data_IF_086243993454
#
_entry.id   IF_086243993454
#
_cell.length_a   1.000
_cell.length_b   1.000
_cell.length_c   1.000
_cell.angle_alpha   90.00
_cell.angle_beta   90.00
_cell.angle_gamma   90.00
#
_symmetry.space_group_name_H-M   'P 1'
#
loop_
_entity.id
_entity.type
_entity.pdbx_description
1 polymer ?
#
# COMPACT_ATOMS: atom_id res chain seq x y z
N UNK A 1 15.57 -33.81 -4.52
CA UNK A 1 14.48 -33.14 -4.55
C UNK A 1 14.37 -32.65 -2.65
N UNK A 2 14.76 -33.50 -2.32
CA UNK A 2 14.60 -32.71 -0.76
C UNK A 2 15.70 -31.68 -0.48
N UNK A 3 16.83 -32.38 -0.58
CA UNK A 3 17.91 -31.35 -0.58
C UNK A 3 18.04 -30.39 -1.04
N UNK A 4 17.81 -29.70 -2.36
CA UNK A 4 17.16 -28.81 -3.25
C UNK A 4 16.06 -27.79 -2.38
N UNK A 5 15.34 -28.28 -2.20
CA UNK A 5 14.35 -27.57 -1.02
C UNK A 5 15.15 -26.73 0.43
N UNK A 6 15.86 -27.58 1.03
CA UNK A 6 16.43 -27.57 1.80
C UNK A 6 17.67 -26.21 1.92
N UNK A 7 18.17 -26.60 0.58
CA UNK A 7 19.34 -25.43 -0.14
C UNK A 7 18.58 -24.05 -0.25
N UNK A 8 17.25 -24.12 -0.68
CA UNK A 8 16.40 -22.90 -1.24
C UNK A 8 15.95 -21.99 0.01
N UNK A 9 15.50 -23.06 1.48
CA UNK A 9 14.82 -22.19 2.11
C UNK A 9 16.14 -21.68 3.48
N UNK A 10 17.47 -22.24 2.93
CA UNK A 10 18.25 -21.67 3.94
C UNK A 10 18.90 -20.66 3.33
N UNK A 11 18.82 -19.94 1.77
CA UNK A 11 19.23 -19.46 0.97
C UNK A 11 18.02 -17.93 1.38
N UNK A 12 16.95 -17.82 1.16
CA UNK A 12 15.90 -17.62 1.56
C UNK A 12 16.08 -16.69 3.08
N UNK A 13 16.40 -17.39 3.56
CA UNK A 13 16.63 -17.52 5.53
C UNK A 13 17.44 -16.44 5.62
N UNK A 14 18.57 -16.86 4.53
CA UNK A 14 20.48 -15.63 4.68
C UNK A 14 19.92 -14.47 4.32
N UNK A 15 18.84 -14.30 2.60
CA UNK A 15 18.09 -13.25 2.55
C UNK A 15 17.67 -12.42 3.48
N UNK A 16 16.90 -12.75 3.87
CA UNK A 16 15.98 -12.32 5.46
C UNK A 16 16.81 -11.81 6.61
N UNK A 17 17.65 -12.49 6.86
CA UNK A 17 18.90 -11.94 7.87
C UNK A 17 19.98 -10.67 7.30
N UNK A 18 19.89 -10.44 5.85
CA UNK A 18 20.92 -9.50 5.29
C UNK A 18 19.53 -8.20 5.20
N UNK A 19 18.43 -8.19 5.04
CA UNK A 19 17.75 -7.38 5.08
C UNK A 19 17.07 -6.90 6.03
N UNK A 20 17.01 -7.62 7.43
CA UNK A 20 17.02 -7.08 8.49
C UNK A 20 17.95 -6.18 9.09
N UNK A 21 19.28 -6.76 9.36
CA UNK A 21 20.29 -6.09 9.49
C UNK A 21 20.76 -4.97 8.64
N UNK A 22 20.34 -4.56 7.26
CA UNK A 22 20.17 -3.55 6.90
C UNK A 22 19.30 -2.63 7.26
N UNK A 23 18.29 -3.01 7.85
CA UNK A 23 16.74 -2.06 8.03
C UNK A 23 17.48 -1.61 9.69
N UNK A 24 17.70 -2.61 10.74
CA UNK A 24 18.04 -2.46 11.91
C UNK A 24 19.00 -2.05 12.60
N UNK A 25 19.95 -2.15 11.81
CA UNK A 25 21.74 -1.73 11.80
C UNK A 25 22.07 -0.83 10.65
N UNK A 26 22.37 -0.77 10.12
CA UNK A 26 23.03 0.20 8.88
C UNK A 26 22.01 1.12 8.92
N UNK A 27 20.83 0.84 8.66
CA UNK A 27 20.14 2.60 8.03
C UNK A 27 20.04 3.74 8.74
N UNK A 28 19.73 3.31 10.23
CA UNK A 28 19.59 4.07 10.97
C UNK A 28 21.23 5.14 11.47
N UNK A 29 22.05 4.28 10.99
CA UNK A 29 23.65 5.31 10.81
C UNK A 29 23.85 5.66 9.43
N UNK A 30 23.45 5.34 8.68
CA UNK A 30 23.54 5.77 7.06
C UNK A 30 23.98 7.17 7.05
N UNK A 31 23.37 8.34 8.06
CA UNK A 31 24.07 9.40 7.43
C UNK A 31 25.34 9.80 8.49
N UNK A 32 25.74 8.48 9.08
CA UNK A 32 27.20 8.41 9.69
C UNK A 32 28.02 8.20 8.88
N UNK A 33 27.78 6.98 7.73
CA UNK A 33 28.96 6.20 7.11
C UNK A 33 28.35 7.04 5.84
N UNK A 34 27.33 8.03 5.14
CA UNK A 34 27.51 8.55 3.77
C UNK A 34 26.84 9.74 4.08
N UNK A 35 28.19 10.62 4.09
CA UNK A 35 27.98 11.83 4.53
C UNK A 35 26.95 12.46 3.62
N UNK A 36 27.43 12.28 2.17
CA UNK A 36 26.74 13.13 0.96
C UNK A 36 25.33 12.17 0.65
N UNK A 37 24.03 13.54 0.39
CA UNK A 37 22.85 13.07 0.02
C UNK A 37 22.96 12.35 -1.02
N UNK A 38 23.63 12.70 -1.60
CA UNK A 38 23.29 11.52 -3.44
C UNK A 38 23.83 10.71 -3.11
N UNK A 39 24.95 10.01 -2.37
CA UNK A 39 25.18 9.10 -2.02
C UNK A 39 24.53 7.90 -1.22
N UNK A 40 23.25 8.17 -0.14
CA UNK A 40 22.08 7.84 0.42
C UNK A 40 21.32 7.68 -0.72
N UNK A 41 21.12 8.27 -1.78
CA UNK A 41 20.17 8.20 -3.10
C UNK A 41 20.07 7.05 -3.44
N UNK A 42 21.53 7.33 -3.97
CA UNK A 42 22.15 6.24 -4.39
C UNK A 42 21.75 4.44 -3.86
N UNK A 43 22.36 4.67 -3.04
CA UNK A 43 21.76 3.48 -1.85
C UNK A 43 20.20 2.88 -1.80
N UNK A 44 19.83 3.84 -1.51
CA UNK A 44 18.30 3.78 -1.42
C UNK A 44 17.31 3.12 -2.99
N UNK A 45 18.28 3.75 -4.21
CA UNK A 45 18.15 3.39 -5.20
C UNK A 45 18.30 1.71 -5.53
N UNK A 46 18.95 1.58 -5.52
CA UNK A 46 19.98 0.43 -5.42
C UNK A 46 19.09 -0.46 -4.42
N UNK A 47 19.04 -0.41 -3.79
CA UNK A 47 18.31 -1.12 -2.19
C UNK A 47 16.78 -1.29 -2.73
N UNK A 48 16.09 -0.08 -3.39
CA UNK A 48 14.80 -0.18 -4.05
C UNK A 48 14.94 -1.31 -5.47
N UNK A 49 15.81 -1.29 -6.22
CA UNK A 49 16.27 -2.18 -7.11
C UNK A 49 16.17 -3.81 -6.52
N UNK A 50 17.11 -4.01 -5.83
CA UNK A 50 17.71 -5.35 -5.53
C UNK A 50 16.59 -5.70 -4.90
N UNK A 51 15.86 -5.22 -3.66
CA UNK A 51 15.21 -5.36 -2.69
C UNK A 51 14.08 -5.54 -3.05
N UNK A 52 13.56 -3.80 -2.31
CA UNK A 52 12.22 -3.77 -2.56
C UNK A 52 11.02 -4.37 -3.57
N UNK A 53 11.71 -4.16 -4.99
CA UNK A 53 11.19 -4.29 -6.73
C UNK A 53 11.17 -5.40 -6.43
N UNK A 54 12.49 -6.74 -6.15
CA UNK A 54 12.10 -8.06 -6.30
C UNK A 54 11.15 -9.06 -5.36
N UNK A 55 11.15 -8.16 -4.06
CA UNK A 55 10.01 -8.41 -3.33
C UNK A 55 8.62 -8.62 -3.40
N UNK A 56 8.29 -7.30 -3.83
CA UNK A 56 6.82 -6.98 -4.52
C UNK A 56 6.78 -7.60 -6.16
N UNK A 57 8.08 -8.26 -6.41
CA UNK A 57 7.18 -9.08 -7.81
C UNK A 57 5.94 -9.91 -7.57
N UNK A 58 6.71 -10.56 -6.44
CA UNK A 58 6.08 -11.37 -5.75
C UNK A 58 4.91 -11.16 -5.04
N UNK A 59 3.69 -10.40 -5.50
CA UNK A 59 2.72 -9.55 -5.10
C UNK A 59 1.59 -10.29 -3.97
N UNK A 60 1.54 -11.30 -4.07
CA UNK A 60 0.56 -12.50 -3.21
C UNK A 60 0.77 -13.14 -2.13
N UNK A 61 2.35 -13.53 -1.54
CA UNK A 61 2.46 -14.03 -0.36
C UNK A 61 2.83 -13.25 0.92
N UNK A 62 2.44 -13.63 1.86
CA UNK A 62 2.42 -13.08 3.32
C UNK A 62 3.96 -13.70 3.79
N UNK A 63 5.45 -13.43 2.85
CA UNK A 63 6.30 -13.83 3.18
C UNK A 63 7.17 -13.02 4.59
N UNK A 64 8.02 -13.64 5.42
CA UNK A 64 8.95 -13.01 6.45
C UNK A 64 9.78 -11.84 5.46
N UNK A 65 10.17 -12.41 4.21
CA UNK A 65 10.75 -11.42 3.58
C UNK A 65 10.09 -10.13 3.03
N UNK A 66 8.62 -10.10 2.81
CA UNK A 66 8.08 -8.83 2.67
C UNK A 66 7.85 -8.41 4.22
N UNK A 67 8.06 -8.44 5.07
CA UNK A 67 7.45 -8.40 6.64
C UNK A 67 8.28 -7.78 6.77
N UNK A 68 10.25 -7.89 6.61
CA UNK A 68 11.89 -7.19 6.33
C UNK A 68 11.74 -6.15 5.96
N UNK A 69 11.43 -6.41 4.31
CA UNK A 69 11.55 -5.34 3.62
C UNK A 69 10.57 -4.05 3.67
N UNK A 70 9.41 -4.07 4.24
CA UNK A 70 8.51 -3.25 4.68
C UNK A 70 9.06 -2.25 6.22
N UNK A 71 9.51 -2.91 6.92
CA UNK A 71 10.39 -2.55 8.22
C UNK A 71 11.75 -1.49 7.49
N UNK A 72 12.46 -2.15 6.70
CA UNK A 72 13.87 -1.48 6.07
C UNK A 72 13.07 0.17 5.25
N UNK A 73 12.17 -0.22 4.76
CA UNK A 73 11.42 0.80 4.15
C UNK A 73 10.72 1.94 5.24
N UNK A 74 10.05 1.74 6.11
CA UNK A 74 9.72 2.36 7.36
C UNK A 74 11.16 3.35 7.65
N UNK A 75 12.37 2.52 7.89
CA UNK A 75 13.71 3.08 8.02
C UNK A 75 13.91 4.39 6.61
N UNK A 76 13.91 3.83 5.87
CA UNK A 76 13.96 4.67 4.99
C UNK A 76 13.34 6.00 4.76
N UNK A 77 12.46 5.98 4.91
CA UNK A 77 11.11 6.80 5.24
C UNK A 77 11.44 7.80 5.65
N UNK A 78 12.49 7.77 7.30
CA UNK A 78 12.65 8.68 8.41
C UNK A 78 14.26 9.89 7.55
N UNK A 79 14.24 9.42 6.49
CA UNK A 79 14.66 10.30 5.28
C UNK A 79 13.77 11.04 4.39
N UNK A 80 13.44 12.17 4.80
CA UNK A 80 12.23 12.63 3.81
C UNK A 80 12.57 12.71 2.06
N UNK A 81 13.95 12.93 1.80
CA UNK A 81 14.31 13.26 0.56
C UNK A 81 14.87 12.15 -0.07
N UNK A 82 14.47 10.41 0.35
CA UNK A 82 14.68 9.99 -0.09
C UNK A 82 13.18 8.85 -0.80
N UNK A 83 12.60 9.88 -0.46
CA UNK A 83 10.40 8.75 -0.79
C UNK A 83 10.93 8.41 -2.34
N UNK A 84 11.58 9.43 -3.50
CA UNK A 84 11.82 9.24 -5.21
C UNK A 84 12.11 7.84 -5.29
N UNK A 85 13.09 7.37 -4.45
CA UNK A 85 13.28 5.94 -4.21
C UNK A 85 12.29 5.11 -4.32
N UNK A 86 11.10 4.97 -3.96
CA UNK A 86 10.68 3.95 -3.56
C UNK A 86 8.77 4.58 -4.48
N UNK A 87 8.68 5.48 -4.66
CA UNK A 87 7.77 5.80 -4.33
C UNK A 87 6.32 4.91 -5.15
N UNK A 88 7.00 4.69 -6.70
CA UNK A 88 6.18 3.99 -7.47
C UNK A 88 5.63 2.65 -7.33
N UNK A 89 6.53 1.83 -6.18
CA UNK A 89 6.83 0.50 -5.78
C UNK A 89 5.27 0.82 -4.75
N UNK A 90 5.48 1.46 -3.94
CA UNK A 90 4.48 1.79 -2.94
C UNK A 90 3.12 2.15 -3.75
N UNK A 91 3.05 2.89 -4.53
CA UNK A 91 1.78 3.12 -5.47
C UNK A 91 1.01 1.97 -6.14
N UNK A 92 1.85 1.14 -7.02
CA UNK A 92 1.60 -0.11 -7.47
C UNK A 92 1.35 -1.00 -6.31
N UNK A 93 1.73 -1.38 -5.41
CA UNK A 93 1.39 -2.39 -4.54
C UNK A 93 -0.02 -1.83 -3.95
N UNK A 94 -0.41 -0.63 -3.26
CA UNK A 94 -1.65 -0.05 -2.96
C UNK A 94 -2.74 -0.42 -3.93
N UNK A 95 -2.54 0.00 -5.15
CA UNK A 95 -3.83 -0.16 -5.96
C UNK A 95 -3.43 -1.45 -7.08
N UNK A 96 -3.18 -2.88 -5.99
CA UNK A 96 -3.14 -3.84 -6.68
C UNK A 96 -4.74 -4.03 -5.84
N UNK A 97 -5.29 -4.90 -6.73
CA UNK A 97 -6.53 -5.58 -6.14
C UNK A 97 -7.08 -6.03 -4.68
N UNK A 98 -5.50 -7.01 -4.67
CA UNK A 98 -5.29 -7.68 -3.49
C UNK A 98 -4.87 -7.02 -2.29
N UNK A 99 -4.32 -5.74 -2.57
CA UNK A 99 -4.33 -4.64 -1.11
C UNK A 99 -4.30 -5.26 0.15
N UNK A 100 -5.86 -5.29 0.21
CA UNK A 100 -6.46 -5.38 1.17
C UNK A 100 -6.88 -6.74 1.77
N UNK A 101 -5.86 -7.75 0.96
CA UNK A 101 -6.12 -8.94 1.63
C UNK A 101 -5.36 -9.88 2.68
N UNK A 102 -3.82 -8.72 2.93
CA UNK A 102 -3.16 -9.08 4.25
C UNK A 102 -3.43 -8.81 5.38
N UNK A 103 -2.81 -9.69 6.18
CA UNK A 103 -2.82 -9.89 7.78
C UNK A 103 -2.53 -8.29 8.60
N UNK A 104 -2.92 -8.87 9.59
CA UNK A 104 -2.47 -6.86 10.65
C UNK A 104 -1.61 -6.93 10.71
N UNK A 105 -0.50 -7.60 10.97
CA UNK A 105 0.86 -7.28 11.00
C UNK A 105 1.41 -6.56 9.84
N UNK A 106 1.16 -6.96 8.44
CA UNK A 106 1.21 -6.02 7.63
C UNK A 106 0.72 -5.10 7.65
N UNK A 107 -0.73 -5.07 7.37
CA UNK A 107 -1.50 -3.73 7.70
C UNK A 107 -1.18 -2.61 8.59
N UNK A 108 -0.28 -2.76 9.89
CA UNK A 108 0.16 -1.93 10.51
C UNK A 108 1.31 -1.23 10.04
N UNK A 109 2.12 -1.78 9.15
CA UNK A 109 3.53 -1.78 8.62
C UNK A 109 3.35 -0.61 7.06
N UNK A 110 1.76 -0.65 6.61
CA UNK A 110 1.32 -0.34 5.40
C UNK A 110 0.76 0.97 5.95
N UNK A 111 -0.44 0.90 7.17
CA UNK A 111 -0.40 2.19 7.40
C UNK A 111 0.81 3.81 8.09
N UNK A 112 1.42 2.92 8.20
CA UNK A 112 2.82 3.87 8.86
C UNK A 112 3.09 4.58 7.47
N UNK A 113 3.56 3.40 6.12
CA UNK A 113 4.19 3.79 4.98
C UNK A 113 2.87 4.67 4.43
N UNK A 114 1.66 4.23 4.05
CA UNK A 114 0.74 5.19 3.72
C UNK A 114 0.78 6.59 3.95
N UNK A 115 1.06 6.75 5.55
CA UNK A 115 0.76 8.14 6.35
C UNK A 115 2.05 8.85 5.48
N UNK A 116 2.94 8.49 5.96
CA UNK A 116 4.71 8.77 5.68
C UNK A 116 4.61 9.28 3.86
N UNK A 117 3.62 8.48 3.28
CA UNK A 117 3.82 9.18 1.37
C UNK A 117 2.52 9.97 1.57
N UNK A 118 2.03 9.73 2.45
CA UNK A 118 0.51 10.99 2.07
C UNK A 118 1.07 12.41 2.50
N UNK A 119 2.25 12.64 3.44
CA UNK A 119 2.66 13.67 4.08
C UNK A 119 3.08 14.38 3.05
N UNK A 120 4.47 13.60 2.26
CA UNK A 120 5.09 14.02 1.54
C UNK A 120 4.70 14.00 -0.21
N UNK A 121 3.41 14.07 -0.42
CA UNK A 121 2.64 14.14 -1.87
C UNK A 121 1.08 14.55 -1.36
N UNK A 122 0.93 15.77 -0.59
CA UNK A 122 -0.37 15.96 -0.24
C UNK A 122 -1.22 16.26 -1.50
N UNK A 123 -1.13 16.16 -2.85
CA UNK A 123 -2.19 16.52 -3.85
C UNK A 123 -2.28 15.21 -3.91
N UNK A 124 -1.97 14.01 -3.97
CA UNK A 124 -2.08 12.80 -4.12
C UNK A 124 -4.28 12.54 -3.30
N UNK A 125 -4.22 13.19 -2.58
CA UNK A 125 -4.90 12.65 -1.89
C UNK A 125 -6.44 13.26 -2.36
N UNK A 126 -6.21 14.48 -3.14
CA UNK A 126 -7.50 15.00 -4.47
C UNK A 126 -7.61 14.35 -5.19
N UNK A 127 -6.24 14.08 -5.73
CA UNK A 127 -6.38 12.62 -7.03
C UNK A 127 -7.39 11.55 -6.85
N UNK A 128 -6.66 11.03 -5.55
CA UNK A 128 -7.97 9.95 -4.94
C UNK A 128 -9.10 10.02 -4.76
N UNK A 129 -9.22 11.08 -4.24
CA UNK A 129 -11.32 11.68 -4.59
C UNK A 129 -11.67 11.76 -6.22
N UNK A 130 -11.12 12.44 -6.69
CA UNK A 130 -11.36 12.90 -8.18
C UNK A 130 -11.43 11.57 -8.94
N UNK A 131 -10.87 10.13 -8.83
CA UNK A 131 -10.94 9.12 -9.40
C UNK A 131 -11.95 8.33 -8.53
N UNK A 132 -12.53 8.31 -7.42
CA UNK A 132 -13.73 7.92 -7.75
C UNK A 132 -15.26 7.91 -8.44
N UNK A 133 -15.27 9.44 -8.93
CA UNK A 133 -16.35 9.77 -9.94
C UNK A 133 -16.49 9.72 -11.31
N UNK A 134 -14.82 9.62 -11.57
CA UNK A 134 -14.65 9.76 -12.87
C UNK A 134 -14.82 8.30 -14.01
N UNK A 135 -14.58 7.21 -12.90
CA UNK A 135 -14.48 5.80 -13.65
C UNK A 135 -12.98 5.97 -14.01
N UNK A 136 -13.10 4.73 -14.67
CA UNK A 136 -11.62 4.94 -15.93
C UNK A 136 -11.81 5.63 -16.80
N UNK A 137 -11.82 6.51 -17.17
CA UNK A 137 -11.89 6.93 -18.61
C UNK A 137 -11.16 5.98 -19.96
N UNK A 138 -10.27 5.05 -19.76
CA UNK A 138 -10.11 4.12 -21.20
C UNK A 138 -10.54 3.11 -20.98
N UNK A 139 -12.01 3.33 -20.19
CA UNK A 139 -12.49 1.73 -20.58
C UNK A 139 -13.41 1.00 -20.69
N UNK A 140 -14.18 1.54 -21.63
CA UNK A 140 -15.05 1.32 -23.12
C UNK A 140 -15.66 0.21 -22.67
N UNK A 141 -14.95 -1.03 -22.53
CA UNK A 141 -15.45 -2.24 -22.75
C UNK A 141 -15.47 -2.96 -21.12
N UNK A 142 -15.41 -2.19 -20.23
CA UNK A 142 -15.92 -2.95 -18.76
C UNK A 142 -17.42 -2.92 -18.08
N UNK A 143 -17.53 -4.49 -17.97
CA UNK A 143 -18.57 -4.42 -17.47
C UNK A 143 -19.22 -3.46 -16.09
N UNK A 144 -20.42 -3.24 -16.00
CA UNK A 144 -20.68 -2.20 -15.12
C UNK A 144 -20.80 -2.65 -13.81
N UNK A 145 -20.78 -4.06 -13.46
CA UNK A 145 -20.34 -4.60 -12.34
C UNK A 145 -18.93 -4.12 -11.79
N UNK A 146 -17.80 -4.21 -13.13
CA UNK A 146 -16.79 -4.52 -12.63
C UNK A 146 -16.28 -2.55 -12.26
N UNK A 147 -16.67 -2.04 -12.89
CA UNK A 147 -16.84 -0.89 -12.34
C UNK A 147 -17.35 -0.13 -11.45
N UNK A 148 -18.23 -0.88 -10.55
CA UNK A 148 -18.56 -0.57 -9.36
C UNK A 148 -18.02 -1.45 -8.52
N UNK A 149 -16.99 -2.49 -8.45
CA UNK A 149 -16.54 -3.46 -7.71
C UNK A 149 -14.77 -2.13 -7.66
N UNK A 150 -14.30 -2.10 -8.57
CA UNK A 150 -13.43 -0.90 -8.94
C UNK A 150 -13.51 0.52 -8.36
N UNK A 151 -14.83 1.40 -8.20
CA UNK A 151 -15.21 2.09 -7.69
C UNK A 151 -15.12 2.06 -6.39
N UNK A 152 -15.78 1.02 -5.77
CA UNK A 152 -15.95 0.17 -4.43
C UNK A 152 -14.49 -0.13 -3.84
N UNK A 153 -13.53 -0.45 -4.61
CA UNK A 153 -11.66 -0.59 -4.15
C UNK A 153 -11.53 0.46 -3.86
N UNK A 154 -11.71 1.62 -4.52
CA UNK A 154 -11.59 3.15 -4.81
C UNK A 154 -11.80 3.85 -3.67
N UNK A 155 -13.03 3.49 -3.03
CA UNK A 155 -13.54 4.13 -1.90
C UNK A 155 -12.78 3.53 -0.62
N UNK A 156 -12.61 2.26 -0.95
CA UNK A 156 -11.65 1.65 0.29
C UNK A 156 -10.74 2.18 0.63
N UNK A 157 -9.74 2.39 -0.49
CA UNK A 157 -8.22 3.02 -0.47
C UNK A 157 -8.66 4.53 0.06
N UNK A 158 -9.53 5.26 -0.25
CA UNK A 158 -9.70 6.68 0.32
C UNK A 158 -9.83 6.58 2.09
N UNK A 159 -10.76 6.03 2.20
CA UNK A 159 -11.45 5.35 4.02
C UNK A 159 -9.84 4.96 4.31
N UNK A 160 -9.21 3.81 3.86
CA UNK A 160 -7.55 3.58 4.30
C UNK A 160 -6.63 4.72 4.34
N UNK A 161 -6.55 5.89 3.67
CA UNK A 161 -6.11 6.78 3.47
C UNK A 161 -6.22 7.76 5.04
N UNK A 162 -7.47 7.96 5.22
CA UNK A 162 -8.29 8.76 5.84
C UNK A 162 -7.44 8.01 7.60
N UNK A 163 -7.96 6.52 7.58
CA UNK A 163 -7.87 5.74 9.06
C UNK A 163 -5.88 5.97 9.03
N UNK A 164 -5.39 6.02 7.70
CA UNK A 164 -4.04 5.74 8.50
C UNK A 164 -3.40 7.24 8.51
N UNK A 165 -3.98 8.52 8.52
CA UNK A 165 -3.80 9.60 8.47
C UNK A 165 -3.67 10.19 10.02
N UNK A 166 -3.42 11.40 10.18
CA UNK A 166 -3.16 11.53 11.17
C UNK A 166 -4.45 12.27 11.61
N UNK A 167 -4.59 12.72 13.33
CA UNK A 167 -5.91 13.31 13.46
C UNK A 167 -5.77 15.02 13.12
N UNK A 168 -6.51 15.12 11.93
CA UNK A 168 -7.52 16.52 11.41
C UNK A 168 -6.55 16.55 10.33
N UNK A 169 -5.55 15.44 9.69
CA UNK A 169 -5.02 16.04 8.39
C UNK A 169 -5.70 15.84 7.28
N UNK A 170 -7.24 15.76 7.11
CA UNK A 170 -7.89 15.89 5.55
C UNK A 170 -9.14 16.65 6.26
N UNK A 171 -9.00 17.58 7.32
CA UNK A 171 -10.45 18.29 7.40
C UNK A 171 -11.05 19.32 6.42
N UNK A 172 -9.67 19.63 5.78
CA UNK A 172 -9.97 20.97 4.47
C UNK A 172 -10.75 19.74 3.45
N UNK A 173 -10.60 18.90 3.06
CA UNK A 173 -11.28 17.81 2.24
C UNK A 173 -12.81 17.29 2.36
N UNK A 174 -12.61 17.51 3.73
CA UNK A 174 -13.99 16.87 4.39
C UNK A 174 -15.55 17.81 3.61
N UNK A 175 -15.27 19.00 2.99
CA UNK A 175 -16.69 19.04 1.96
C UNK A 175 -16.40 18.03 0.99
N UNK A 176 -15.29 18.23 0.12
CA UNK A 176 -15.74 17.55 -1.13
C UNK A 176 -15.31 15.77 -0.74
N UNK A 177 -15.01 14.95 0.04
CA UNK A 177 -15.23 13.88 0.70
C UNK A 177 -16.80 13.39 0.88
N UNK A 178 -17.30 14.20 1.49
CA UNK A 178 -19.35 14.28 2.07
C UNK A 178 -19.69 14.40 0.68
N UNK A 179 -19.92 15.29 -0.46
CA UNK A 179 -20.10 15.57 -1.49
C UNK A 179 -19.61 14.49 -2.41
N UNK A 180 -18.86 13.47 -2.48
CA UNK A 180 -18.56 12.25 -3.50
C UNK A 180 -19.47 11.38 -2.84
N UNK A 181 -19.30 10.98 -1.52
CA UNK A 181 -20.04 10.14 -0.66
C UNK A 181 -21.42 10.15 -0.96
N UNK A 182 -21.63 11.58 -0.85
CA UNK A 182 -23.29 11.45 -1.39
C UNK A 182 -24.00 11.59 -2.57
N UNK A 183 -23.21 12.00 -3.19
CA UNK A 183 -23.53 11.33 -5.02
C UNK A 183 -23.20 9.84 -5.46
N UNK A 184 -22.10 9.12 -4.63
CA UNK A 184 -22.35 7.10 -4.56
C UNK A 184 -23.14 6.87 -4.38
N UNK A 185 -24.13 7.18 -2.66
CA UNK A 185 -24.99 7.06 -2.31
C UNK A 185 -26.25 7.21 -3.28
N UNK A 186 -26.39 7.96 -3.91
CA UNK A 186 -27.73 8.70 -4.78
C UNK A 186 -27.86 7.25 -5.98
N UNK A 187 -26.36 7.60 -6.55
CA UNK A 187 -26.15 6.30 -8.00
C UNK A 187 -26.29 4.64 -7.13
N UNK A 188 -26.22 4.10 -6.09
CA UNK A 188 -26.69 2.90 -5.65
C UNK A 188 -28.02 3.17 -5.39
N UNK A 189 -28.49 4.22 -4.64
CA UNK A 189 -29.94 3.80 -4.84
C UNK A 189 -30.70 3.82 -5.85
N UNK A 190 -30.39 4.30 -7.17
CA UNK A 190 -30.97 3.66 -8.29
C UNK A 190 -30.78 2.31 -8.70
N UNK A 191 -30.01 1.42 -8.14
CA UNK A 191 -29.23 0.33 -8.33
C UNK A 191 -29.76 -0.87 -7.44
N UNK A 192 -30.99 -1.46 -7.23
CA UNK A 192 -31.05 -2.53 -6.34
C UNK A 192 -29.80 -3.57 -6.18
N UNK A 193 -29.03 -3.20 -5.84
CA UNK A 193 -27.61 -4.16 -5.83
C UNK A 193 -26.52 -3.89 -4.69
N UNK A 194 -27.30 -4.10 -3.14
CA UNK A 194 -26.46 -3.88 -2.10
C UNK A 194 -25.85 -5.47 -2.06
N UNK A 195 -26.16 -6.72 -3.54
CA UNK A 195 -25.40 -7.50 -3.31
C UNK A 195 -24.22 -7.62 -4.45
N UNK A 196 -23.84 -6.30 -5.08
CA UNK A 196 -22.71 -6.54 -5.70
C UNK A 196 -21.07 -5.86 -4.72
N UNK A 197 -21.59 -5.04 -3.94
CA UNK A 197 -20.83 -5.24 -2.53
C UNK A 197 -20.46 -6.76 -1.94
N UNK A 198 -21.27 -7.49 -2.02
CA UNK A 198 -21.36 -8.86 -1.27
C UNK A 198 -20.57 -9.86 -1.59
N UNK A 199 -19.52 -9.70 -2.70
CA UNK A 199 -18.41 -10.25 -3.04
C UNK A 199 -17.16 -10.49 -2.12
N UNK A 200 -17.38 -9.34 -1.27
CA UNK A 200 -15.81 -8.87 -0.45
C UNK A 200 -16.59 -9.85 0.85
N UNK A 201 -17.80 -10.41 1.07
CA UNK A 201 -18.46 -11.01 2.41
C UNK A 201 -18.56 -12.89 2.14
N UNK A 202 -18.70 -12.86 1.32
CA UNK A 202 -19.04 -14.64 0.64
C UNK A 202 -17.59 -15.30 0.84
N UNK A 203 -16.48 -15.20 1.68
CA UNK A 203 -15.31 -15.94 1.90
C UNK A 203 -15.60 -17.00 3.11
N UNK A 204 -16.45 -17.54 3.33
CA UNK A 204 -16.41 -18.65 4.26
C UNK A 204 -14.88 -18.54 5.48
N UNK A 205 -14.57 -17.47 6.17
CA UNK A 205 -13.79 -17.16 7.16
C UNK A 205 -14.09 -15.95 8.01
N UNK A 206 -14.72 -16.94 9.22
CA UNK A 206 -14.82 -15.79 10.03
C UNK A 206 -13.70 -15.56 10.92
N UNK A 207 -13.63 -14.00 10.30
CA UNK A 207 -12.71 -12.91 11.11
C UNK A 207 -13.32 -11.57 10.50
N UNK A 208 -14.07 -11.13 11.64
CA UNK A 208 -14.27 -9.60 11.57
C UNK A 208 -13.55 -8.49 11.26
N UNK A 209 -13.30 -8.27 10.18
CA UNK A 209 -12.18 -7.44 9.82
C UNK A 209 -13.14 -5.90 9.31
N UNK A 210 -14.37 -6.10 9.53
CA UNK A 210 -15.43 -5.01 8.69
C UNK A 210 -15.37 -3.78 10.46
N UNK A 211 -14.90 -4.60 11.22
CA UNK A 211 -14.74 -3.92 12.32
C UNK A 211 -13.35 -2.80 13.19
N UNK A 212 -12.80 -2.78 12.28
CA UNK A 212 -11.49 -1.60 11.80
C UNK A 212 -11.69 -0.47 11.15
N UNK A 213 -12.30 -0.20 10.48
CA UNK A 213 -12.93 0.49 9.77
C UNK A 213 -14.26 1.61 10.10
#
# INVERSE_FOLDING_TARGET
MESSKFSVQKDEMGYVEIVMYISTVVFPIIRKILIDQEKVITVCNNINYYIISNVFKNRNEETIALVVTLDLMIEMMKLSYTHRCYRKEIWEMFYNGKFFKMNLKISQRWKKIMNTIMQSENEKFSDLISRITLGSPTNIFISREQELINRALMLRRLGYIIFAGENDQYLKQLPIIQEKIVELLKESNNLTNIEVINPLYNNNNINNYLLYI
#
